data_IF_060386779422
#
_entry.id   IF_060386779422
#
_cell.length_a   1.000
_cell.length_b   1.000
_cell.length_c   1.000
_cell.angle_alpha   90.00
_cell.angle_beta   90.00
_cell.angle_gamma   90.00
#
_symmetry.space_group_name_H-M   'P 1'
#
loop_
_entity.id
_entity.type
_entity.pdbx_description
1 polymer ?
#
# COMPACT_ATOMS: atom_id res chain seq x y z
N UNK A 1 -22.01 40.08 -52.87
CA UNK A 1 -21.79 38.60 -53.23
C UNK A 1 -19.87 39.07 -53.65
N UNK A 2 -19.50 38.78 -52.03
CA UNK A 2 -18.06 38.60 -52.26
C UNK A 2 -17.81 37.62 -50.72
N UNK A 3 -17.32 36.35 -50.70
CA UNK A 3 -16.48 35.36 -49.87
C UNK A 3 -16.09 36.39 -48.54
N UNK A 4 -15.63 35.72 -47.64
CA UNK A 4 -14.47 35.86 -46.56
C UNK A 4 -14.59 34.42 -46.02
N UNK A 5 -14.10 33.57 -45.78
CA UNK A 5 -13.98 31.54 -45.11
C UNK A 5 -13.97 32.15 -43.90
N UNK A 6 -14.63 31.08 -43.06
CA UNK A 6 -14.12 30.67 -41.48
C UNK A 6 -12.47 30.42 -41.39
N UNK A 7 -12.23 30.71 -39.65
CA UNK A 7 -11.19 30.17 -39.34
C UNK A 7 -11.67 29.57 -37.70
N UNK A 8 -12.12 28.06 -37.86
CA UNK A 8 -12.08 27.71 -36.54
C UNK A 8 -10.62 27.42 -35.99
N UNK A 9 -10.26 27.76 -35.08
CA UNK A 9 -9.05 27.79 -34.20
C UNK A 9 -9.07 26.81 -33.06
N UNK A 10 -8.36 25.64 -33.12
CA UNK A 10 -8.44 24.14 -32.41
C UNK A 10 -8.09 24.81 -31.23
N UNK A 11 -9.34 24.18 -30.38
CA UNK A 11 -8.93 24.09 -28.69
C UNK A 11 -8.98 22.87 -28.09
N UNK A 12 -7.43 22.48 -28.43
CA UNK A 12 -6.51 20.76 -27.67
C UNK A 12 -5.63 20.93 -27.42
N UNK A 13 -5.13 22.03 -26.61
CA UNK A 13 -4.17 22.42 -26.33
C UNK A 13 -3.59 21.90 -24.70
N UNK A 14 -4.50 21.63 -23.76
CA UNK A 14 -4.69 22.47 -22.90
C UNK A 14 -4.63 21.13 -21.59
N UNK A 15 -5.64 19.72 -22.49
CA UNK A 15 -5.46 18.51 -21.35
C UNK A 15 -3.62 17.53 -21.29
N UNK A 16 -3.26 18.24 -22.48
CA UNK A 16 -1.86 17.57 -22.43
C UNK A 16 -0.92 17.54 -21.57
N UNK A 17 -0.59 18.95 -21.32
CA UNK A 17 0.11 19.76 -20.44
C UNK A 17 0.06 19.46 -18.97
N UNK A 18 -1.39 18.99 -18.69
CA UNK A 18 -1.76 19.04 -17.48
C UNK A 18 -1.27 17.21 -17.17
N UNK A 19 -1.37 16.18 -17.63
CA UNK A 19 -1.46 14.96 -17.84
C UNK A 19 0.01 15.08 -17.64
N UNK A 20 0.87 15.41 -18.36
CA UNK A 20 2.03 15.34 -18.64
C UNK A 20 3.03 15.50 -17.08
N UNK A 21 2.18 16.56 -16.82
CA UNK A 21 2.65 17.22 -15.25
C UNK A 21 3.02 16.28 -13.66
N UNK A 22 1.17 15.71 -13.98
CA UNK A 22 1.31 14.63 -12.98
C UNK A 22 1.79 13.08 -13.16
N UNK A 23 1.99 13.26 -14.50
CA UNK A 23 2.87 12.02 -14.83
C UNK A 23 4.38 12.17 -14.19
N UNK A 24 4.38 13.12 -14.36
CA UNK A 24 6.10 13.48 -14.05
C UNK A 24 6.19 13.21 -12.12
N UNK A 25 5.32 13.20 -11.76
CA UNK A 25 5.12 12.91 -10.15
C UNK A 25 5.27 11.23 -9.80
N UNK A 26 4.69 10.75 -10.87
CA UNK A 26 5.19 9.41 -10.75
C UNK A 26 5.87 9.04 -10.54
N UNK A 27 6.46 7.58 -10.17
CA UNK A 27 7.67 6.95 -10.61
C UNK A 27 8.00 6.41 -12.18
N UNK A 28 9.04 6.40 -12.93
CA UNK A 28 8.99 6.10 -14.22
C UNK A 28 8.66 4.76 -14.47
N UNK A 29 9.10 3.74 -13.53
CA UNK A 29 8.74 2.28 -13.95
C UNK A 29 7.42 1.65 -13.31
N UNK A 30 6.82 2.32 -12.98
CA UNK A 30 5.45 2.65 -12.34
C UNK A 30 4.18 2.87 -13.93
N UNK A 31 4.80 4.26 -14.35
CA UNK A 31 4.31 4.56 -15.51
C UNK A 31 4.44 3.56 -17.02
N UNK A 32 6.00 3.39 -17.00
CA UNK A 32 5.96 2.11 -17.89
C UNK A 32 5.42 1.11 -17.77
N UNK A 33 4.61 0.70 -16.89
CA UNK A 33 4.19 -0.29 -16.52
C UNK A 33 2.87 -0.10 -16.91
N UNK A 34 2.00 1.03 -16.29
CA UNK A 34 0.73 1.17 -16.70
C UNK A 34 0.63 1.37 -18.13
N UNK A 35 1.44 2.06 -18.56
CA UNK A 35 1.18 2.67 -20.27
C UNK A 35 1.47 1.01 -21.18
N UNK A 36 1.70 0.08 -20.89
CA UNK A 36 1.76 -1.34 -21.05
C UNK A 36 0.92 -2.12 -21.45
N UNK A 37 -0.28 -1.66 -20.41
CA UNK A 37 -1.90 -2.40 -20.19
C UNK A 37 -2.79 -2.16 -21.67
N UNK A 38 -4.02 -2.89 -22.17
CA UNK A 38 -4.26 -3.38 -23.14
C UNK A 38 -5.24 -1.85 -22.47
N UNK A 39 -6.32 -1.14 -23.67
CA UNK A 39 -6.85 -0.33 -23.10
C UNK A 39 -8.29 -1.16 -22.65
N UNK A 40 -8.70 -0.63 -21.45
CA UNK A 40 -9.93 -0.96 -20.81
C UNK A 40 -9.36 -2.15 -19.64
N UNK A 41 -8.08 -2.49 -19.05
CA UNK A 41 -7.46 -3.39 -18.35
C UNK A 41 -7.97 -2.35 -17.07
N UNK A 42 -8.21 -3.56 -15.72
CA UNK A 42 -8.56 -2.86 -14.65
C UNK A 42 -7.19 -3.19 -13.83
N UNK A 43 -6.83 -2.33 -13.10
CA UNK A 43 -5.65 -2.60 -12.51
C UNK A 43 -5.89 -2.14 -10.38
N UNK A 44 -5.78 -2.87 -10.02
CA UNK A 44 -5.53 -2.70 -8.09
C UNK A 44 -4.76 -1.42 -8.23
N UNK A 45 -5.44 -0.88 -7.02
CA UNK A 45 -4.22 0.18 -6.34
C UNK A 45 -4.15 -0.50 -4.98
N UNK A 46 -3.08 -0.47 -4.03
CA UNK A 46 -2.77 -1.08 -2.85
C UNK A 46 -2.30 0.10 -1.73
N UNK A 47 -3.26 0.59 -1.33
CA UNK A 47 -2.35 1.58 -0.21
C UNK A 47 -1.96 1.04 1.38
N UNK A 48 -0.78 1.43 1.74
CA UNK A 48 -0.71 1.01 3.15
C UNK A 48 -0.17 2.40 3.80
N UNK A 49 -0.89 2.58 5.15
CA UNK A 49 -0.61 4.00 5.88
C UNK A 49 -0.66 3.27 7.20
N UNK A 50 0.73 3.63 7.35
CA UNK A 50 1.21 2.94 8.82
C UNK A 50 2.17 4.03 10.09
N UNK A 51 2.44 4.02 11.15
CA UNK A 51 3.74 4.12 11.55
C UNK A 51 5.14 4.29 11.04
N UNK A 52 4.93 2.78 10.53
CA UNK A 52 6.62 2.80 10.11
C UNK A 52 7.53 3.22 10.92
N UNK A 53 7.52 2.79 11.82
CA UNK A 53 9.18 3.12 13.07
C UNK A 53 9.42 2.32 13.04
N UNK A 54 10.80 1.37 12.92
CA UNK A 54 10.83 1.35 11.23
C UNK A 54 10.18 0.78 10.46
N UNK A 55 9.95 1.28 9.10
CA UNK A 55 9.09 -0.06 8.47
C UNK A 55 10.13 -1.42 8.59
N UNK A 56 9.61 -2.58 7.82
CA UNK A 56 9.71 -3.61 8.31
C UNK A 56 9.51 -4.55 7.32
N UNK A 57 10.01 -6.01 7.36
CA UNK A 57 10.05 -6.94 5.69
C UNK A 57 8.72 -7.71 5.89
N UNK A 58 7.27 -7.28 7.58
CA UNK A 58 6.43 -7.66 7.11
C UNK A 58 5.46 -6.42 6.04
N UNK A 59 6.14 -5.28 6.27
CA UNK A 59 5.26 -4.07 5.64
C UNK A 59 5.38 -4.46 4.29
N UNK A 60 6.52 -4.66 3.80
CA UNK A 60 6.78 -5.01 2.05
C UNK A 60 6.41 -6.18 1.45
N UNK A 61 6.73 -7.39 2.39
CA UNK A 61 5.87 -8.87 2.21
C UNK A 61 4.35 -8.77 1.90
N UNK A 62 3.41 -7.45 2.78
CA UNK A 62 2.20 -7.39 2.58
C UNK A 62 1.73 -7.12 1.11
N UNK A 63 2.60 -6.09 0.63
CA UNK A 63 1.92 -5.88 -0.97
C UNK A 63 2.93 -7.20 -1.70
N UNK A 64 4.02 -7.74 -1.87
CA UNK A 64 4.23 -8.85 -2.89
C UNK A 64 2.85 -10.24 -2.22
N UNK A 65 2.29 -10.09 -1.14
CA UNK A 65 1.15 -11.24 -1.45
C UNK A 65 -0.53 -10.42 -1.57
N UNK A 66 -0.41 -8.96 -1.53
CA UNK A 66 -1.40 -8.51 -2.30
C UNK A 66 -1.17 -8.59 -3.83
N UNK A 67 -0.27 -8.66 -4.49
CA UNK A 67 -0.15 -8.66 -6.10
C UNK A 67 -0.70 -10.44 -6.31
N UNK A 68 0.28 -11.05 -5.02
CA UNK A 68 0.19 -12.37 -6.12
C UNK A 68 -1.65 -12.41 -5.40
N UNK A 69 -2.00 -12.75 -4.54
CA UNK A 69 -3.37 -12.53 -4.41
C UNK A 69 -4.24 -12.17 -5.79
N UNK A 70 -4.13 -10.68 -5.93
CA UNK A 70 -5.35 -9.79 -7.04
C UNK A 70 -4.53 -10.37 -8.68
N UNK A 71 -3.02 -10.86 -8.86
CA UNK A 71 -2.84 -11.28 -9.78
C UNK A 71 -2.77 -13.17 -10.11
N UNK A 72 -3.19 -13.88 -9.47
CA UNK A 72 -3.71 -15.23 -9.25
C UNK A 72 -4.38 -15.26 -10.24
N UNK A 73 -4.21 -16.05 -11.70
CA UNK A 73 -5.09 -16.22 -12.61
C UNK A 73 -5.85 -17.69 -12.58
N UNK A 74 -5.18 -18.50 -11.64
CA UNK A 74 -5.93 -19.81 -11.91
C UNK A 74 -5.25 -20.39 -10.38
N UNK A 75 -6.52 -19.69 -9.36
CA UNK A 75 -6.28 -20.09 -7.81
C UNK A 75 -7.61 -21.08 -7.95
N UNK A 76 -7.23 -22.33 -8.72
CA UNK A 76 -7.86 -23.89 -8.73
C UNK A 76 -9.09 -23.53 -8.40
N UNK A 77 -10.07 -23.94 -8.50
CA UNK A 77 -11.45 -23.88 -7.70
C UNK A 77 -11.65 -25.50 -7.43
N UNK A 78 -10.53 -26.24 -7.03
CA UNK A 78 -10.25 -27.47 -7.00
C UNK A 78 -9.59 -27.90 -5.37
N UNK A 79 -9.14 -26.93 -4.93
CA UNK A 79 -8.78 -26.99 -2.75
C UNK A 79 -10.35 -26.27 -2.36
N UNK A 80 -11.02 -26.85 -1.75
CA UNK A 80 -12.18 -26.78 -1.18
C UNK A 80 -12.35 -25.85 0.61
N UNK A 81 -11.31 -24.86 -0.06
CA UNK A 81 -10.80 -23.53 0.79
C UNK A 81 -11.21 -22.13 0.15
N UNK A 82 -12.41 -22.53 -0.71
CA UNK A 82 -12.83 -21.26 -1.94
C UNK A 82 -13.30 -20.34 -1.63
N UNK A 83 -12.23 -19.26 -1.40
CA UNK A 83 -12.97 -18.32 -0.85
C UNK A 83 -12.01 -17.04 -1.33
N UNK A 84 -11.64 -17.34 -2.60
CA UNK A 84 -11.65 -16.41 -3.70
C UNK A 84 -13.01 -15.72 -3.71
N UNK A 85 -13.49 -14.36 -3.44
CA UNK A 85 -14.98 -13.90 -2.91
C UNK A 85 -15.54 -13.89 -4.53
N UNK A 86 -16.49 -14.31 -4.85
CA UNK A 86 -16.87 -14.21 -6.30
C UNK A 86 -17.66 -12.73 -6.15
N UNK A 87 -17.02 -12.31 -7.44
CA UNK A 87 -17.35 -10.68 -7.73
C UNK A 87 -16.28 -10.05 -7.19
N UNK A 88 -14.75 -10.45 -6.91
CA UNK A 88 -13.72 -9.51 -7.65
C UNK A 88 -13.69 -9.12 -9.05
N UNK A 89 -13.00 -7.81 -9.30
CA UNK A 89 -12.59 -7.59 -11.06
C UNK A 89 -11.83 -8.40 -11.47
N UNK A 90 -11.21 -8.66 -12.51
CA UNK A 90 -10.71 -9.71 -13.34
C UNK A 90 -9.14 -8.28 -13.16
N UNK A 91 -8.10 -8.32 -12.30
CA UNK A 91 -6.95 -7.43 -12.57
C UNK A 91 -5.76 -7.82 -12.98
N UNK A 92 -5.60 -6.89 -14.32
CA UNK A 92 -4.50 -7.07 -14.91
C UNK A 92 -2.83 -6.54 -14.26
N UNK A 93 -3.31 -5.51 -13.37
CA UNK A 93 -1.90 -4.71 -12.75
C UNK A 93 -2.12 -5.06 -11.12
N UNK A 94 -1.22 -4.54 -10.61
CA UNK A 94 -1.39 -4.03 -9.30
C UNK A 94 -0.72 -3.41 -8.81
N UNK A 95 -0.58 -1.81 -7.95
CA UNK A 95 0.23 -1.06 -8.51
C UNK A 95 0.34 -0.72 -6.52
N UNK A 96 1.42 -0.43 -5.92
CA UNK A 96 1.44 -0.16 -4.54
C UNK A 96 1.62 0.91 -3.93
N UNK A 97 1.18 1.57 -3.35
CA UNK A 97 1.75 2.61 -2.34
C UNK A 97 1.97 2.91 -1.24
N UNK A 98 3.21 3.52 -0.03
CA UNK A 98 3.41 3.29 1.15
C UNK A 98 3.12 4.61 1.85
N UNK A 99 2.31 5.32 2.64
CA UNK A 99 2.19 6.45 3.19
C UNK A 99 2.12 6.09 4.63
N UNK A 100 2.88 7.18 5.12
CA UNK A 100 3.11 7.52 6.76
C UNK A 100 2.69 8.50 7.08
N UNK A 101 2.23 7.75 8.51
CA UNK A 101 1.56 8.85 9.45
C UNK A 101 2.20 10.13 9.92
N UNK A 102 1.05 10.96 10.23
CA UNK A 102 2.17 12.53 10.79
C UNK A 102 2.41 12.17 12.01
N UNK A 103 3.58 12.86 12.46
CA UNK A 103 4.28 13.21 13.73
C UNK A 103 3.33 13.34 14.79
N UNK A 104 2.50 13.62 14.72
CA UNK A 104 1.22 14.13 15.98
C UNK A 104 0.69 12.55 15.88
N UNK A 105 0.28 11.91 15.00
CA UNK A 105 -0.26 11.10 14.62
C UNK A 105 0.47 9.59 15.99
N UNK A 106 1.61 9.53 15.53
CA UNK A 106 2.72 8.49 16.16
C UNK A 106 3.09 9.18 17.65
N UNK A 107 3.97 10.62 17.75
CA UNK A 107 3.93 11.18 19.10
C UNK A 107 2.71 10.30 20.09
N UNK A 108 1.33 11.05 19.94
CA UNK A 108 0.52 10.33 20.77
C UNK A 108 0.15 8.71 20.64
N UNK A 109 0.19 7.61 19.50
CA UNK A 109 0.83 6.29 19.73
C UNK A 109 1.92 5.70 20.69
N UNK A 110 2.92 6.47 20.78
CA UNK A 110 3.91 6.45 21.67
C UNK A 110 4.10 6.45 23.02
N UNK A 111 3.57 7.53 23.32
CA UNK A 111 3.08 7.98 24.61
C UNK A 111 1.97 7.20 25.17
N UNK A 112 0.99 6.34 24.29
CA UNK A 112 -0.36 5.20 25.04
C UNK A 112 0.70 4.20 25.03
N UNK A 113 1.70 3.89 24.13
CA UNK A 113 2.36 2.84 24.43
C UNK A 113 3.74 2.63 25.34
N UNK A 114 3.88 3.64 26.08
CA UNK A 114 5.13 4.32 27.25
C UNK A 114 6.08 4.13 26.28
N UNK A 115 6.19 4.49 24.95
CA UNK A 115 7.32 4.43 24.32
C UNK A 115 7.96 5.85 24.29
N UNK A 116 9.39 6.39 24.53
CA UNK A 116 9.55 8.33 24.39
C UNK A 116 10.08 8.76 23.24
N UNK A 117 10.39 8.18 22.31
CA UNK A 117 11.16 8.16 20.95
C UNK A 117 11.21 7.97 19.72
N UNK A 118 9.82 8.33 18.94
CA UNK A 118 9.81 8.04 17.78
C UNK A 118 10.39 8.70 16.68
N UNK A 119 10.76 8.04 15.56
CA UNK A 119 11.49 8.43 14.41
C UNK A 119 10.48 9.41 14.28
N UNK A 120 11.02 10.52 13.59
CA UNK A 120 10.56 12.06 12.77
C UNK A 120 9.63 11.51 11.12
N UNK A 121 8.87 12.25 10.94
CA UNK A 121 8.32 11.90 9.69
C UNK A 121 9.08 11.71 8.60
N UNK A 122 10.33 12.66 8.76
CA UNK A 122 11.82 12.78 7.71
C UNK A 122 12.39 11.64 7.73
N UNK A 123 12.69 11.21 8.77
CA UNK A 123 13.36 9.87 9.32
C UNK A 123 12.55 8.76 8.52
N UNK A 124 11.44 8.14 8.91
CA UNK A 124 10.52 7.55 8.57
C UNK A 124 10.41 7.44 7.05
N UNK A 125 10.30 8.36 6.45
CA UNK A 125 10.28 8.63 5.10
C UNK A 125 11.59 8.29 4.28
N UNK A 126 12.06 8.91 4.74
CA UNK A 126 13.98 8.17 4.41
C UNK A 126 13.61 6.52 4.66
N UNK A 127 13.61 6.09 5.60
CA UNK A 127 13.35 4.69 5.73
C UNK A 127 12.87 3.88 4.76
N UNK A 128 11.10 4.24 4.41
CA UNK A 128 10.36 3.99 3.57
C UNK A 128 11.14 3.97 2.14
N UNK A 129 11.70 4.86 1.69
CA UNK A 129 12.55 5.01 0.46
C UNK A 129 13.27 3.85 0.38
N UNK A 130 14.57 3.51 1.23
CA UNK A 130 15.37 2.66 1.59
C UNK A 130 14.74 1.36 1.33
N UNK A 131 13.69 0.94 2.06
CA UNK A 131 12.88 -0.56 1.81
C UNK A 131 12.67 -0.42 -0.01
N UNK A 132 11.74 0.37 -0.45
CA UNK A 132 11.68 0.41 -1.71
C UNK A 132 12.74 -0.13 -2.76
N UNK A 133 13.80 0.96 -2.22
CA UNK A 133 14.59 0.45 -3.29
C UNK A 133 15.72 -0.56 -3.28
N UNK A 134 15.68 -1.51 -2.27
CA UNK A 134 16.05 -2.59 -1.38
C UNK A 134 15.05 -3.88 -2.46
N UNK A 135 13.94 -3.57 -2.41
CA UNK A 135 13.00 -4.42 -3.46
C UNK A 135 13.30 -4.26 -4.59
N UNK A 136 13.62 -3.05 -5.20
CA UNK A 136 13.47 -3.27 -6.74
C UNK A 136 12.38 -3.13 -7.36
N UNK A 137 11.18 -2.90 -6.91
CA UNK A 137 10.23 -3.32 -7.23
C UNK A 137 9.42 -1.95 -7.76
N UNK A 138 9.67 -2.20 -9.15
CA UNK A 138 8.91 -0.45 -9.96
C UNK A 138 7.29 -0.20 -9.74
N UNK A 139 6.70 -1.22 -8.96
CA UNK A 139 5.21 -0.80 -9.05
C UNK A 139 4.70 -0.81 -7.80
N UNK A 140 5.99 -0.15 -6.56
CA UNK A 140 5.34 0.16 -5.33
C UNK A 140 6.66 1.70 -5.46
N UNK A 141 5.57 2.38 -4.84
CA UNK A 141 5.98 3.84 -4.45
C UNK A 141 5.96 4.34 -3.17
N UNK A 142 6.38 5.42 -2.89
CA UNK A 142 5.44 6.17 -1.31
C UNK A 142 4.55 6.93 -2.30
N UNK A 143 3.64 7.67 -1.49
CA UNK A 143 3.12 8.45 -1.71
C UNK A 143 2.89 9.44 -0.67
N UNK A 144 2.43 10.69 -1.02
CA UNK A 144 2.00 11.40 0.50
C UNK A 144 0.76 11.29 1.01
N UNK A 145 0.59 12.07 2.37
CA UNK A 145 -0.57 11.95 3.67
C UNK A 145 -1.46 12.04 2.54
N UNK A 146 -2.26 10.81 2.48
CA UNK A 146 -3.92 11.18 2.13
C UNK A 146 -4.62 10.24 1.23
N UNK A 147 -3.71 9.12 0.57
CA UNK A 147 -3.92 8.00 -0.18
C UNK A 147 -4.81 8.01 -1.55
N UNK A 148 -4.27 9.56 -2.47
CA UNK A 148 -5.37 10.01 -3.32
C UNK A 148 -4.45 10.04 -4.19
N UNK A 149 -2.99 9.05 -4.36
CA UNK A 149 -2.63 8.87 -5.55
C UNK A 149 -3.57 8.36 -6.76
N UNK A 150 -4.15 7.56 -6.51
CA UNK A 150 -5.11 6.18 -7.12
C UNK A 150 -5.33 7.65 -8.18
N UNK A 151 -6.22 8.58 -8.11
CA UNK A 151 -6.93 10.00 -8.42
C UNK A 151 -5.69 10.41 -9.57
N UNK A 152 -4.69 10.79 -8.82
CA UNK A 152 -3.70 11.08 -10.13
C UNK A 152 -3.62 10.10 -11.31
N UNK A 153 -3.43 8.83 -10.60
CA UNK A 153 -3.38 7.65 -12.11
C UNK A 153 -4.72 7.65 -12.72
N UNK A 154 -5.82 7.91 -12.33
CA UNK A 154 -7.01 7.57 -13.41
C UNK A 154 -6.79 8.96 -14.18
N UNK A 155 -6.13 10.26 -13.84
CA UNK A 155 -6.00 11.39 -14.58
C UNK A 155 -5.25 11.28 -15.81
N UNK A 156 -4.07 10.27 -15.53
CA UNK A 156 -3.24 10.06 -16.45
C UNK A 156 -2.99 8.88 -17.32
N UNK A 157 -3.92 8.01 -16.77
CA UNK A 157 -3.73 6.51 -17.92
C UNK A 157 -5.87 6.56 -17.54
N UNK A 158 -6.19 7.17 -18.61
CA UNK A 158 -7.70 7.35 -18.90
C UNK A 158 -8.53 6.30 -19.37
N UNK A 159 -7.22 5.05 -20.28
CA UNK A 159 -7.72 4.23 -20.93
C UNK A 159 -7.74 3.12 -19.63
N UNK A 160 -7.35 3.16 -18.48
CA UNK A 160 -7.28 1.95 -17.12
C UNK A 160 -8.67 2.38 -16.22
N UNK A 161 -8.64 1.55 -15.73
CA UNK A 161 -9.86 1.31 -14.82
C UNK A 161 -9.10 1.03 -13.79
N UNK A 162 -9.17 1.78 -12.10
CA UNK A 162 -8.54 1.70 -10.84
C UNK A 162 -9.73 1.34 -9.97
N UNK A 163 -9.73 0.40 -9.08
CA UNK A 163 -9.29 -0.26 -7.96
C UNK A 163 -8.96 -0.19 -6.67
N UNK A 164 -9.55 1.04 -5.74
CA UNK A 164 -8.63 1.44 -4.48
C UNK A 164 -8.77 0.08 -3.49
N UNK A 165 -7.82 0.11 -2.39
CA UNK A 165 -8.10 -1.01 -1.77
C UNK A 165 -7.05 -0.46 -0.71
N UNK A 166 -7.77 -0.50 0.94
CA UNK A 166 -6.93 -0.03 2.08
C UNK A 166 -5.89 -0.92 2.62
N UNK A 167 -4.92 -1.21 2.52
CA UNK A 167 -4.04 -2.53 3.05
C UNK A 167 -3.85 -2.32 4.82
N UNK A 168 -4.17 -3.50 5.50
CA UNK A 168 -3.90 -3.29 6.75
C UNK A 168 -3.24 -4.65 7.58
N UNK A 169 -2.96 -4.83 8.94
CA UNK A 169 -2.97 -5.89 9.68
C UNK A 169 -3.85 -6.40 10.50
N UNK A 170 -4.61 -7.42 10.25
CA UNK A 170 -5.22 -8.33 11.33
C UNK A 170 -5.47 -7.45 12.34
N UNK A 171 -4.23 -7.33 13.45
CA UNK A 171 -3.92 -6.91 14.59
C UNK A 171 -5.24 -5.02 14.70
N UNK A 172 -5.07 -4.51 13.65
CA UNK A 172 -5.50 -2.99 13.63
C UNK A 172 -6.54 -3.17 13.28
N UNK A 173 -7.11 -4.06 12.55
CA UNK A 173 -8.25 -4.49 11.68
C UNK A 173 -9.45 -4.84 13.20
N UNK A 174 -8.84 -6.18 14.00
CA UNK A 174 -10.03 -6.57 14.89
C UNK A 174 -9.92 -5.47 16.03
N UNK A 175 -9.06 -4.11 16.27
CA UNK A 175 -9.10 -3.42 17.51
C UNK A 175 -9.61 -2.47 16.86
N UNK A 176 -10.18 -1.50 15.52
CA UNK A 176 -10.93 -0.71 15.23
C UNK A 176 -12.12 -0.78 14.10
N UNK A 177 -12.59 -2.44 14.08
CA UNK A 177 -13.41 -3.27 13.57
C UNK A 177 -13.58 -2.61 11.81
N UNK A 178 -12.59 -2.11 11.40
CA UNK A 178 -12.57 -1.54 9.99
C UNK A 178 -13.40 -2.46 9.05
N UNK A 179 -13.54 -3.74 9.02
CA UNK A 179 -14.47 -4.45 8.24
C UNK A 179 -16.04 -3.55 7.90
N UNK A 180 -16.58 -3.22 9.36
CA UNK A 180 -17.58 -2.38 9.46
C UNK A 180 -17.86 -0.99 8.33
N UNK A 181 -16.63 -0.67 7.77
CA UNK A 181 -16.04 0.26 6.91
C UNK A 181 -16.13 -0.18 5.48
N UNK A 182 -16.22 -1.82 4.87
CA UNK A 182 -15.73 -1.92 3.51
C UNK A 182 -17.59 -1.84 3.27
N UNK A 183 -16.90 -1.04 1.75
CA UNK A 183 -17.76 -1.00 1.07
C UNK A 183 -17.56 -0.72 -0.73
N UNK A 184 -18.65 -0.56 -1.47
CA UNK A 184 -18.01 -0.41 -3.29
C UNK A 184 -16.91 0.58 -3.30
N UNK A 185 -17.11 1.86 -2.40
CA UNK A 185 -16.38 2.73 -2.60
C UNK A 185 -14.96 2.93 -1.14
N UNK A 186 -14.61 1.96 -0.56
CA UNK A 186 -13.85 1.64 0.83
C UNK A 186 -13.88 0.84 0.81
N UNK A 187 -12.66 0.33 -0.16
CA UNK A 187 -12.31 -1.67 0.33
C UNK A 187 -11.16 -1.92 1.04
N UNK A 188 -11.20 -3.12 1.41
CA UNK A 188 -10.00 -3.47 2.56
C UNK A 188 -9.55 -4.63 1.87
N UNK A 189 -7.63 -4.35 1.93
CA UNK A 189 -7.40 -5.97 1.84
C UNK A 189 -6.39 -5.75 3.09
N UNK A 190 -6.63 -6.88 4.32
CA UNK A 190 -6.28 -7.33 5.33
C UNK A 190 -5.13 -8.20 5.40
N UNK A 191 -4.02 -8.18 5.30
CA UNK A 191 -2.96 -9.30 5.71
C UNK A 191 -3.45 -9.86 6.97
N UNK A 192 -2.94 -11.48 7.24
CA UNK A 192 -3.75 -11.97 8.69
C UNK A 192 -2.43 -11.57 8.97
N UNK A 193 -2.44 -12.20 10.45
CA UNK A 193 -1.68 -12.20 11.44
C UNK A 193 -2.13 -13.53 12.53
N UNK A 194 -1.27 -14.21 12.81
CA UNK A 194 -1.55 -15.80 13.59
C UNK A 194 -2.20 -14.89 15.28
N UNK A 195 -3.34 -15.84 15.34
CA UNK A 195 -4.05 -15.14 16.44
C UNK A 195 -5.25 -14.16 16.17
N UNK A 196 -5.22 -13.14 15.05
CA UNK A 196 -5.94 -12.39 14.73
C UNK A 196 -6.94 -12.72 13.65
N UNK A 197 -6.10 -13.52 12.45
CA UNK A 197 -7.37 -13.40 11.53
C UNK A 197 -8.22 -14.25 11.74
N UNK A 198 -8.41 -15.46 11.88
CA UNK A 198 -9.94 -16.23 12.18
C UNK A 198 -11.10 -15.14 13.10
N UNK A 199 -10.40 -14.07 13.76
CA UNK A 199 -11.13 -13.37 14.47
C UNK A 199 -11.99 -12.06 13.65
N UNK A 200 -10.88 -11.79 12.81
CA UNK A 200 -11.64 -10.90 11.52
C UNK A 200 -12.25 -11.76 10.73
N UNK A 201 -12.22 -12.63 10.28
CA UNK A 201 -12.87 -13.30 9.12
C UNK A 201 -14.27 -14.11 9.71
N UNK A 202 -14.17 -14.46 11.15
CA UNK A 202 -15.64 -14.63 11.84
C UNK A 202 -16.56 -13.38 11.86
N UNK A 203 -15.46 -11.92 12.06
CA UNK A 203 -16.27 -11.09 12.34
C UNK A 203 -17.06 -10.57 11.20
N UNK A 204 -16.26 -10.61 10.39
CA UNK A 204 -16.55 -9.55 8.99
C UNK A 204 -18.01 -10.72 7.94
N UNK A 205 -17.53 -12.11 8.19
CA UNK A 205 -18.89 -13.11 8.06
C UNK A 205 -20.07 -12.61 8.88
N UNK A 206 -19.74 -12.94 10.09
CA UNK A 206 -21.23 -12.96 10.89
C UNK A 206 -21.89 -11.38 10.49
N UNK A 207 -21.23 -10.11 9.97
CA UNK A 207 -21.60 -9.09 9.93
C UNK A 207 -22.03 -9.21 8.23
N UNK A 208 -21.82 -10.04 7.71
CA UNK A 208 -21.98 -10.61 6.74
C UNK A 208 -21.47 -9.28 4.93
N UNK A 209 -20.31 -8.78 5.34
CA UNK A 209 -19.55 -7.85 4.86
C UNK A 209 -18.87 -8.70 3.24
N UNK A 210 -19.60 -7.50 1.89
CA UNK A 210 -19.12 -8.51 0.92
C UNK A 210 -17.87 -8.98 0.71
N UNK A 211 -17.43 -10.11 0.41
CA UNK A 211 -15.68 -10.59 0.56
C UNK A 211 -15.37 -9.77 -0.59
N UNK A 212 -16.03 -8.71 -1.31
CA UNK A 212 -14.98 -8.36 -3.03
C UNK A 212 -14.87 -6.97 -2.23
N UNK A 213 -15.35 -6.48 -1.23
CA UNK A 213 -15.30 -5.14 -0.93
C UNK A 213 -14.08 -5.20 0.94
N UNK A 214 -13.75 -6.33 1.07
CA UNK A 214 -13.06 -7.26 2.48
C UNK A 214 -12.50 -8.37 2.64
N UNK A 215 -11.42 -8.01 2.05
CA UNK A 215 -10.29 -9.62 1.30
C UNK A 215 -9.46 -9.38 2.97
N UNK A 216 -9.35 -11.12 3.06
CA UNK A 216 -8.42 -11.34 3.96
C UNK A 216 -7.18 -12.32 3.53
N UNK A 217 -6.13 -11.38 2.85
CA UNK A 217 -4.89 -11.91 3.04
C UNK A 217 -4.52 -12.93 3.73
N UNK A 218 -3.28 -13.76 3.37
CA UNK A 218 -2.59 -14.94 4.17
C UNK A 218 -2.05 -13.84 5.29
N UNK A 219 -1.35 -15.48 6.21
CA UNK A 219 -0.74 -14.95 7.45
C UNK A 219 1.04 -14.59 6.80
N UNK A 220 1.44 -13.13 7.43
CA UNK A 220 2.41 -12.63 7.00
C UNK A 220 3.44 -13.31 8.78
N UNK A 221 4.49 -13.24 8.14
CA UNK A 221 5.34 -13.69 9.19
C UNK A 221 5.52 -12.41 10.34
N UNK A 222 5.71 -13.05 11.78
CA UNK A 222 5.58 -12.67 13.00
C UNK A 222 6.39 -11.70 13.03
N UNK A 223 6.67 -10.44 12.44
CA UNK A 223 7.44 -9.08 12.66
C UNK A 223 6.96 -8.06 12.82
N UNK A 224 7.19 -7.40 13.87
CA UNK A 224 6.23 -5.99 14.13
C UNK A 224 7.92 -4.73 14.28
N UNK A 225 7.02 -3.89 13.95
CA UNK A 225 8.10 -2.00 14.37
C UNK A 225 8.50 -2.42 15.73
N UNK A 226 7.82 -2.76 16.92
CA UNK A 226 8.03 -2.72 18.12
C UNK A 226 9.48 -4.01 18.08
N UNK A 227 9.17 -5.30 18.03
CA UNK A 227 10.27 -6.43 17.90
C UNK A 227 11.22 -5.57 17.25
N UNK A 228 11.22 -4.85 16.28
CA UNK A 228 12.38 -4.36 15.68
C UNK A 228 13.35 -2.87 16.37
N UNK A 229 12.39 -2.09 17.37
CA UNK A 229 12.95 -1.53 18.17
C UNK A 229 13.71 -1.97 19.44
N UNK A 230 12.92 -3.34 19.86
CA UNK A 230 13.63 -3.81 21.25
C UNK A 230 15.25 -4.41 20.23
N UNK A 231 15.33 -4.92 19.27
CA UNK A 231 16.22 -5.27 18.97
C UNK A 231 17.35 -4.39 18.59
N UNK A 232 16.88 -2.99 18.10
CA UNK A 232 17.32 -2.33 17.82
C UNK A 232 18.50 -1.29 19.14
N UNK A 233 17.57 -1.70 20.40
CA UNK A 233 18.07 -1.06 21.68
C UNK A 233 19.37 -2.21 21.99
N UNK A 234 19.11 -3.19 22.15
CA UNK A 234 19.95 -4.92 22.52
C UNK A 234 21.15 -4.69 21.09
N UNK A 235 20.92 -4.00 20.21
CA UNK A 235 22.21 -4.22 18.64
C UNK A 235 21.79 -5.49 18.55
N UNK A 236 21.02 -6.34 17.89
CA UNK A 236 20.62 -7.74 17.84
C UNK A 236 20.69 -7.71 16.42
N UNK A 237 21.72 -7.63 15.76
CA UNK A 237 22.56 -7.74 14.62
C UNK A 237 21.38 -8.90 13.55
N UNK A 238 21.31 -10.20 14.33
CA UNK A 238 20.57 -11.07 13.47
C UNK A 238 19.27 -11.07 13.62
N UNK A 239 18.65 -10.56 15.12
CA UNK A 239 16.81 -10.23 14.99
C UNK A 239 16.52 -9.18 14.03
N UNK A 240 17.31 -8.45 14.19
CA UNK A 240 17.49 -7.18 13.00
C UNK A 240 17.60 -7.60 11.27
N UNK A 241 18.44 -8.48 10.73
CA UNK A 241 18.49 -8.70 9.77
C UNK A 241 16.88 -9.65 9.51
N UNK A 242 16.83 -10.43 10.42
CA UNK A 242 15.49 -10.98 9.55
C UNK A 242 14.13 -10.24 9.70
N UNK A 243 14.15 -9.01 10.15
CA UNK A 243 13.61 -7.94 10.74
C UNK A 243 13.12 -7.13 9.73
N UNK A 244 14.70 -6.44 9.10
CA UNK A 244 14.61 -5.22 8.33
C UNK A 244 15.42 -5.42 6.89
N UNK A 245 15.09 -4.32 6.38
CA UNK A 245 15.84 -4.75 4.65
C UNK A 245 17.08 -4.26 5.19
N UNK A 246 18.28 -4.69 4.45
CA UNK A 246 19.70 -4.23 4.64
C UNK A 246 19.74 -2.95 5.15
N UNK A 247 19.93 -1.76 3.98
CA UNK A 247 20.01 -0.46 3.75
C UNK A 247 18.96 0.23 5.00
N UNK A 248 17.92 -0.23 4.98
CA UNK A 248 17.00 -0.06 6.53
C UNK A 248 17.79 -0.23 7.78
N UNK A 249 18.60 -1.30 7.79
CA UNK A 249 19.01 -1.63 9.14
C UNK A 249 20.23 -0.99 9.33
N UNK A 250 20.89 -0.34 8.53
CA UNK A 250 22.10 0.32 8.39
C UNK A 250 21.95 1.16 8.75
N UNK A 251 21.00 1.99 8.35
CA UNK A 251 20.72 3.23 8.57
C UNK A 251 20.00 3.50 10.47
N UNK A 252 19.15 2.59 10.23
CA UNK A 252 18.62 2.52 11.78
C UNK A 252 19.73 2.61 12.83
N UNK A 253 20.75 1.40 12.45
CA UNK A 253 21.90 1.32 13.85
C UNK A 253 22.93 2.67 13.73
N UNK A 254 22.91 3.19 13.06
CA UNK A 254 23.56 4.73 12.74
C UNK A 254 22.93 5.68 13.63
N UNK A 255 21.49 5.61 13.87
CA UNK A 255 20.79 6.75 14.17
C UNK A 255 20.89 6.60 15.86
N UNK A 256 21.32 7.59 16.48
CA UNK A 256 21.09 8.35 17.48
C UNK A 256 20.06 7.94 18.40
N UNK A 257 18.45 7.60 17.86
CA UNK A 257 17.33 7.70 18.70
C UNK A 257 17.22 5.97 19.16
N UNK A 258 18.28 4.85 18.91
CA UNK A 258 17.98 4.04 18.82
C UNK A 258 19.39 3.93 20.02
N UNK A 259 19.97 4.33 20.51
CA UNK A 259 21.64 4.20 21.04
C UNK A 259 20.59 4.98 22.84
N UNK A 260 21.43 4.30 23.59
CA UNK A 260 21.10 4.73 25.39
C UNK A 260 22.26 5.34 25.44
#
# INVERSE_FOLDING_TARGET
MSDHKIKKQQCHSTSKTTASILQSNLPQGMCGILNALEDGSTVAVVTLLGSLCPITKAHTQAFIEARRFFLAKDLDNTTNNDNRTTGLENFQEVVGFISVNPDRYVSAKFERIGEILPLKFEERVELVQLAIADMGHPWISMEDFKAETWRILQSCFPHLSFVHYYMNGADDVVKKQKWRKASKTNRFITMGRKGDTEKVAQAAAGEGVNPAYFIMGSDLPDISSTAARDALFRRDYSALAEMLHPTVMERCLDHQSWQR
#
